data_IF_408212579846
#
_entry.id   IF_408212579846
#
_cell.length_a   1.000
_cell.length_b   1.000
_cell.length_c   1.000
_cell.angle_alpha   90.00
_cell.angle_beta   90.00
_cell.angle_gamma   90.00
#
_symmetry.space_group_name_H-M   'P 1'
#
loop_
_entity.id
_entity.type
_entity.pdbx_description
1 polymer ?
#
# COMPACT_ATOMS: atom_id res chain seq x y z
N UNK A 1 -16.12 3.03 29.65
CA UNK A 1 -14.69 3.46 30.29
C UNK A 1 -14.25 4.51 29.07
N UNK A 2 -12.99 5.66 29.38
CA UNK A 2 -12.72 6.13 28.75
C UNK A 2 -11.39 6.05 27.98
N UNK A 3 -11.17 6.78 26.98
CA UNK A 3 -10.09 6.21 26.58
C UNK A 3 -8.52 6.10 27.25
N UNK A 4 -7.69 4.94 27.47
CA UNK A 4 -6.28 5.10 28.13
C UNK A 4 -5.43 4.68 27.85
N UNK A 5 -4.60 5.71 27.12
CA UNK A 5 -3.24 5.82 26.69
C UNK A 5 -2.32 4.89 27.01
N UNK A 6 -2.37 5.46 28.39
CA UNK A 6 -1.13 4.09 29.11
C UNK A 6 -1.43 2.44 28.88
N UNK A 7 -2.84 2.41 28.76
CA UNK A 7 -3.23 0.79 28.85
C UNK A 7 -3.43 0.48 27.37
N UNK A 8 -2.63 1.37 26.20
CA UNK A 8 -3.15 0.71 24.50
C UNK A 8 -1.27 0.74 24.75
N UNK A 9 -0.81 1.80 25.51
CA UNK A 9 0.80 1.81 25.14
C UNK A 9 1.34 0.34 25.84
N UNK A 10 0.20 -0.03 26.98
CA UNK A 10 0.76 -1.11 27.61
C UNK A 10 0.68 -2.75 26.48
N UNK A 11 -0.76 -2.60 26.41
CA UNK A 11 -1.17 -3.63 24.84
C UNK A 11 -0.14 -3.75 24.17
N UNK A 12 -0.11 -2.59 23.22
CA UNK A 12 0.97 -2.53 22.34
C UNK A 12 2.17 -3.23 22.50
N UNK A 13 2.77 -2.96 23.02
CA UNK A 13 4.38 -3.27 23.80
C UNK A 13 4.08 -4.85 24.05
N UNK A 14 3.10 -5.33 24.48
CA UNK A 14 3.06 -6.81 24.98
C UNK A 14 2.53 -7.47 23.84
N UNK A 15 2.43 -6.81 22.69
CA UNK A 15 1.89 -7.70 21.36
C UNK A 15 3.00 -8.43 20.16
N UNK A 16 3.28 -7.60 19.01
CA UNK A 16 3.34 -7.93 17.77
C UNK A 16 5.25 -7.23 18.21
N UNK A 17 6.23 -7.53 17.80
CA UNK A 17 7.65 -6.99 18.44
C UNK A 17 8.32 -6.70 16.96
N UNK A 18 7.64 -7.00 15.95
CA UNK A 18 8.20 -6.89 14.53
C UNK A 18 7.25 -7.52 13.80
N UNK A 19 7.52 -7.16 11.99
CA UNK A 19 6.52 -7.74 10.90
C UNK A 19 7.05 -8.89 10.69
N UNK A 20 7.45 -9.64 11.72
CA UNK A 20 7.51 -11.44 11.40
C UNK A 20 6.58 -11.94 12.02
N UNK A 21 5.82 -11.04 12.78
CA UNK A 21 4.47 -11.36 13.85
C UNK A 21 3.22 -10.85 13.25
N UNK A 22 3.25 -10.16 12.00
CA UNK A 22 1.92 -9.75 11.38
C UNK A 22 1.05 -11.23 10.88
N UNK A 23 0.24 -11.00 10.65
CA UNK A 23 -0.87 -11.66 10.78
C UNK A 23 -1.64 -11.51 9.24
N UNK A 24 -1.47 -13.09 8.96
CA UNK A 24 -1.79 -12.44 7.01
C UNK A 24 -2.83 -13.99 6.95
N UNK A 25 -3.84 -13.32 6.28
CA UNK A 25 -4.78 -14.64 5.69
C UNK A 25 -3.75 -14.77 3.83
N UNK A 26 -3.16 -16.05 3.93
CA UNK A 26 -2.72 -16.74 2.75
C UNK A 26 -3.78 -17.31 1.98
N UNK A 27 -3.32 -17.01 0.19
CA UNK A 27 -4.05 -17.74 -0.55
C UNK A 27 -2.65 -18.61 -1.33
N UNK A 28 -3.65 -19.46 -1.77
CA UNK A 28 -2.68 -20.33 -2.84
C UNK A 28 -2.82 -20.04 -4.82
N UNK A 29 -3.61 -19.27 -4.69
CA UNK A 29 -4.24 -18.52 -5.64
C UNK A 29 -4.23 -19.50 -7.28
N UNK A 30 -4.58 -20.61 -6.57
CA UNK A 30 -5.15 -22.04 -7.84
C UNK A 30 -6.65 -22.13 -8.38
N UNK A 31 -7.35 -21.14 -7.76
CA UNK A 31 -9.02 -21.54 -8.35
C UNK A 31 -9.48 -20.16 -7.77
N UNK A 32 -10.71 -19.47 -7.96
CA UNK A 32 -11.46 -18.57 -7.39
C UNK A 32 -12.19 -18.80 -5.85
N UNK A 33 -12.06 -20.24 -5.61
CA UNK A 33 -12.24 -20.29 -4.12
C UNK A 33 -10.57 -20.12 -3.22
N UNK A 34 -10.11 -20.02 -3.63
CA UNK A 34 -8.31 -19.82 -3.10
C UNK A 34 -7.23 -19.11 -3.19
N UNK A 35 -8.18 -17.61 -4.28
CA UNK A 35 -7.43 -16.62 -4.27
C UNK A 35 -7.47 -15.32 -3.61
N UNK A 36 -6.90 -14.33 -3.76
CA UNK A 36 -6.94 -12.95 -2.66
C UNK A 36 -8.09 -12.35 -3.21
N UNK A 37 -8.78 -11.74 -2.16
CA UNK A 37 -10.64 -11.06 -2.43
C UNK A 37 -9.76 -9.83 -3.52
N UNK A 38 -9.06 -9.43 -4.10
CA UNK A 38 -8.82 -8.37 -4.70
C UNK A 38 -8.06 -9.05 -6.01
N UNK A 39 -7.58 -10.49 -5.98
CA UNK A 39 -6.85 -10.94 -7.27
C UNK A 39 -7.72 -11.30 -8.36
N UNK A 40 -7.21 -11.52 -10.16
CA UNK A 40 -7.79 -11.24 -10.82
C UNK A 40 -8.81 -12.31 -11.25
N UNK A 41 -8.32 -13.66 -10.61
CA UNK A 41 -8.98 -14.92 -10.28
C UNK A 41 -10.36 -14.58 -9.74
N UNK A 42 -10.44 -13.94 -8.94
CA UNK A 42 -11.70 -13.85 -7.52
C UNK A 42 -12.79 -12.51 -8.09
N UNK A 43 -12.14 -11.80 -8.54
CA UNK A 43 -12.56 -10.59 -8.46
C UNK A 43 -12.55 -9.43 -9.71
N UNK A 44 -13.94 -9.06 -10.42
CA UNK A 44 -14.01 -8.30 -11.66
C UNK A 44 -13.75 -6.69 -11.18
N UNK A 45 -12.30 -6.35 -11.18
CA UNK A 45 -11.76 -5.14 -10.86
C UNK A 45 -11.24 -4.55 -12.17
N UNK A 46 -10.98 -5.10 -13.42
CA UNK A 46 -10.81 -4.98 -15.16
C UNK A 46 -11.41 -3.54 -15.20
N UNK A 47 -12.42 -2.88 -14.44
CA UNK A 47 -12.40 -1.04 -15.23
C UNK A 47 -12.42 -0.28 -14.29
N UNK A 48 -11.68 -0.83 -13.10
CA UNK A 48 -11.08 0.25 -11.85
C UNK A 48 -9.76 0.69 -12.17
N UNK A 49 -9.57 2.05 -12.23
CA UNK A 49 -8.28 2.47 -12.51
C UNK A 49 -7.45 3.18 -11.38
N UNK A 50 -6.27 2.92 -11.54
CA UNK A 50 -5.94 4.76 -10.49
C UNK A 50 -6.15 5.80 -10.58
N UNK A 51 -6.35 6.62 -9.56
CA UNK A 51 -6.94 8.06 -9.92
C UNK A 51 -5.81 8.66 -9.61
N UNK A 52 -5.95 9.91 -10.67
CA UNK A 52 -5.31 11.40 -10.80
C UNK A 52 -4.72 11.51 -9.33
N UNK A 53 -5.32 11.72 -8.26
CA UNK A 53 -5.28 12.01 -6.65
C UNK A 53 -4.21 11.02 -6.34
N UNK A 54 -4.64 9.51 -6.37
CA UNK A 54 -3.16 8.73 -5.87
C UNK A 54 -1.98 8.40 -6.34
N UNK A 55 -1.78 8.88 -7.77
CA UNK A 55 -0.93 8.97 -8.32
C UNK A 55 0.08 10.83 -7.58
N UNK A 56 -0.51 11.54 -7.70
CA UNK A 56 0.10 13.10 -7.08
C UNK A 56 0.29 13.05 -5.42
N UNK A 57 -0.39 12.20 -4.58
CA UNK A 57 0.19 12.47 -3.57
C UNK A 57 1.25 11.06 -3.50
N UNK A 58 1.84 10.30 -4.41
CA UNK A 58 2.56 9.32 -4.63
C UNK A 58 3.83 9.82 -5.35
N UNK A 59 3.88 10.97 -5.98
CA UNK A 59 4.73 11.03 -7.02
C UNK A 59 5.62 12.65 -6.38
N UNK A 60 5.25 12.41 -5.53
CA UNK A 60 5.97 14.49 -4.76
C UNK A 60 4.84 15.20 -5.13
N UNK A 61 4.06 15.21 -5.92
CA UNK A 61 3.39 16.57 -6.61
C UNK A 61 2.22 17.81 -5.61
N UNK A 62 1.88 16.78 -4.68
CA UNK A 62 0.62 17.13 -3.66
C UNK A 62 1.80 17.33 -2.48
N UNK A 63 2.76 16.11 -2.19
CA UNK A 63 3.62 16.53 -0.92
C UNK A 63 5.10 16.95 -1.21
N UNK A 64 5.22 18.58 -1.67
CA UNK A 64 6.40 18.96 -2.62
C UNK A 64 7.67 18.09 -2.76
N UNK A 65 7.95 17.43 -3.18
CA UNK A 65 9.37 16.94 -3.55
C UNK A 65 9.68 14.98 -2.90
N UNK A 66 8.28 14.96 -2.16
CA UNK A 66 8.42 13.77 -1.36
C UNK A 66 7.54 12.14 -2.37
N UNK A 67 8.78 11.86 -2.88
CA UNK A 67 8.23 10.49 -3.46
C UNK A 67 8.16 9.64 -3.22
N UNK A 68 6.84 8.91 -2.49
CA UNK A 68 6.67 7.73 -2.57
C UNK A 68 7.61 6.44 -2.74
N UNK A 69 8.30 5.53 -2.09
CA UNK A 69 9.08 4.60 -2.90
C UNK A 69 7.78 2.99 -3.10
N UNK A 70 6.80 3.27 -1.93
CA UNK A 70 5.83 2.45 -2.45
C UNK A 70 5.04 2.59 -3.74
N UNK A 71 4.88 3.73 -4.56
CA UNK A 71 4.28 4.06 -5.85
C UNK A 71 4.33 3.04 -7.14
N UNK A 72 5.56 2.69 -7.54
CA UNK A 72 5.91 1.10 -8.13
C UNK A 72 5.53 -0.08 -8.17
N UNK A 73 5.19 -0.04 -6.42
CA UNK A 73 4.43 -1.29 -6.03
C UNK A 73 3.11 -1.62 -5.91
N UNK A 74 2.18 -0.56 -5.85
CA UNK A 74 1.13 0.02 -5.78
C UNK A 74 -0.11 0.37 -6.88
N UNK A 75 1.46 1.24 -7.74
CA UNK A 75 0.97 1.81 -9.27
C UNK A 75 1.03 1.16 -10.15
N UNK A 76 0.77 1.16 -11.26
CA UNK A 76 1.04 0.60 -12.19
C UNK A 76 1.48 1.67 -13.63
N UNK A 77 2.81 1.78 -14.50
CA UNK A 77 2.90 2.53 -15.29
C UNK A 77 1.85 2.43 -16.54
N UNK A 78 1.72 3.02 -18.08
CA UNK A 78 1.16 2.41 -18.81
C UNK A 78 2.39 2.15 -19.59
N UNK A 79 2.19 1.64 -21.15
CA UNK A 79 2.97 0.91 -21.69
C UNK A 79 3.89 1.57 -22.19
N UNK A 80 3.65 3.01 -22.26
CA UNK A 80 5.30 4.05 -22.26
C UNK A 80 6.08 3.77 -21.13
N UNK A 81 5.42 2.97 -20.16
CA UNK A 81 6.90 3.77 -18.72
C UNK A 81 6.34 4.74 -18.27
N UNK A 82 4.98 5.49 -18.33
CA UNK A 82 4.59 6.34 -17.69
C UNK A 82 3.61 6.54 -16.75
N UNK A 83 3.60 6.61 -15.53
CA UNK A 83 2.89 6.76 -14.42
C UNK A 83 1.13 7.74 -14.72
N UNK A 84 0.08 7.64 -15.06
CA UNK A 84 -0.67 8.23 -15.20
C UNK A 84 -1.95 8.06 -14.16
N UNK A 85 -2.57 8.37 -13.59
CA UNK A 85 -4.00 8.58 -12.82
C UNK A 85 -5.12 8.91 -13.77
N UNK A 86 -6.19 8.37 -13.54
CA UNK A 86 -7.39 9.06 -14.01
C UNK A 86 -7.91 10.18 -13.35
N UNK A 87 -7.90 10.81 -14.20
CA UNK A 87 -8.91 12.73 -13.74
C UNK A 87 -10.30 12.07 -13.31
N UNK A 88 -10.90 12.57 -12.16
CA UNK A 88 -12.33 12.36 -12.04
C UNK A 88 -12.97 12.76 -13.41
N UNK A 89 -14.07 12.04 -13.90
CA UNK A 89 -14.92 11.85 -14.88
C UNK A 89 -14.11 12.09 -16.68
N UNK A 90 -13.15 11.17 -15.95
CA UNK A 90 -12.55 11.12 -17.24
C UNK A 90 -12.46 10.17 -17.74
N UNK A 91 -12.08 9.40 -18.92
CA UNK A 91 -12.05 7.37 -19.31
C UNK A 91 -10.22 7.44 -19.35
N UNK A 92 -10.37 6.26 -19.34
CA UNK A 92 -8.85 5.55 -19.24
C UNK A 92 -7.79 5.72 -20.29
N UNK A 93 -8.42 6.79 -21.44
CA UNK A 93 -7.74 7.08 -22.69
C UNK A 93 -8.44 5.18 -23.64
N UNK A 94 -8.13 5.76 -25.01
CA UNK A 94 -7.74 5.00 -26.02
C UNK A 94 -6.95 4.16 -26.66
N UNK A 95 -5.51 5.23 -26.35
CA UNK A 95 -4.71 5.15 -27.20
C UNK A 95 -3.58 4.19 -26.19
N UNK A 96 -3.80 3.34 -26.32
CA UNK A 96 -2.75 2.03 -26.03
C UNK A 96 -1.53 2.35 -24.89
N UNK A 97 -0.79 2.69 -25.97
CA UNK A 97 0.55 3.27 -24.89
C UNK A 97 0.84 4.28 -23.87
N UNK A 98 -0.59 5.00 -24.06
CA UNK A 98 -0.56 5.99 -22.76
C UNK A 98 -1.52 5.45 -22.07
N UNK A 99 -2.62 4.47 -22.08
CA UNK A 99 -3.66 3.92 -21.79
C UNK A 99 -3.36 3.87 -19.94
N UNK A 100 -4.18 4.58 -18.77
CA UNK A 100 -4.20 4.08 -17.65
C UNK A 100 -4.63 2.42 -17.39
N UNK A 101 -3.51 1.83 -16.82
CA UNK A 101 -3.85 0.45 -16.68
C UNK A 101 -4.89 0.38 -15.41
N UNK A 102 -5.52 -0.94 -15.30
CA UNK A 102 -6.16 -0.76 -14.22
C UNK A 102 -5.59 -1.57 -12.91
N UNK A 103 -6.40 -2.10 -12.01
CA UNK A 103 -5.49 -2.19 -10.66
C UNK A 103 -4.72 -3.46 -10.53
N UNK A 104 -5.03 -4.23 -11.72
CA UNK A 104 -4.12 -5.54 -11.93
C UNK A 104 -2.71 -4.95 -12.30
N UNK A 105 -2.41 -4.09 -13.12
CA UNK A 105 -1.43 -3.30 -13.74
C UNK A 105 -2.21 -3.95 -15.28
N UNK A 106 -3.14 -4.18 -16.32
CA UNK A 106 -2.77 -4.50 -17.29
C UNK A 106 -4.08 -2.76 -18.00
N UNK A 107 -3.15 -2.98 -19.51
CA UNK A 107 -3.55 -2.42 -20.07
C UNK A 107 -4.96 -2.55 -20.62
N UNK A 108 -5.16 -3.71 -21.20
CA UNK A 108 -6.69 -3.85 -22.04
C UNK A 108 -7.95 -4.76 -20.85
N UNK A 109 -8.76 -4.55 -21.14
CA UNK A 109 -10.00 -5.29 -20.30
C UNK A 109 -9.43 -6.93 -20.68
N UNK A 110 -9.52 -7.73 -19.65
CA UNK A 110 -9.38 -8.99 -19.45
C UNK A 110 -7.98 -9.69 -20.05
N UNK A 111 -6.74 -9.14 -19.48
CA UNK A 111 -5.55 -9.39 -19.80
C UNK A 111 -5.17 -9.69 -18.58
N UNK A 112 -5.35 -10.89 -18.01
CA UNK A 112 -5.09 -11.41 -16.77
C UNK A 112 -3.11 -11.81 -17.06
N UNK A 113 -2.43 -12.10 -17.87
CA UNK A 113 -0.90 -11.59 -18.27
C UNK A 113 0.04 -11.18 -17.56
N UNK A 114 -0.52 -9.47 -16.60
CA UNK A 114 0.62 -8.47 -15.98
C UNK A 114 0.09 -9.69 -14.74
N UNK A 115 1.30 -9.45 -13.99
CA UNK A 115 1.36 -9.54 -12.44
C UNK A 115 0.74 -8.16 -12.12
N UNK A 116 -0.14 -9.18 -11.26
CA UNK A 116 -1.01 -7.87 -10.40
C UNK A 116 0.30 -7.16 -9.31
N UNK A 117 -0.50 -5.86 -8.93
CA UNK A 117 0.07 -4.98 -7.70
C UNK A 117 -0.30 -5.19 -6.45
N UNK A 118 1.04 -5.31 -5.42
CA UNK A 118 0.62 -5.49 -4.08
C UNK A 118 -0.26 -6.68 -3.89
N UNK A 119 -1.02 -6.11 -3.21
CA UNK A 119 -2.89 -6.81 -2.65
C UNK A 119 -3.75 -7.17 -4.18
N UNK A 120 -3.81 -6.93 -5.45
CA UNK A 120 -3.74 -7.05 -6.54
C UNK A 120 -3.67 -8.62 -7.30
N UNK A 121 -3.02 -9.35 -6.19
CA UNK A 121 -2.83 -10.56 -7.18
C UNK A 121 -3.21 -11.80 -6.18
N UNK A 122 -3.31 -13.21 -6.89
CA UNK A 122 -4.26 -13.93 -6.86
C UNK A 122 -4.00 -14.66 -5.29
N UNK A 123 -2.37 -14.38 -5.17
CA UNK A 123 -1.13 -15.43 -4.23
C UNK A 123 -0.78 -14.31 -3.74
N UNK A 124 -1.33 -12.89 -3.23
CA UNK A 124 -0.94 -11.64 -2.33
C UNK A 124 -1.44 -12.40 -0.84
N UNK A 125 -0.49 -12.60 0.24
CA UNK A 125 -1.38 -12.32 1.59
C UNK A 125 -1.97 -11.22 1.80
N UNK A 126 -3.49 -11.69 2.44
CA UNK A 126 -4.39 -10.05 3.02
C UNK A 126 -3.82 -9.64 4.68
N UNK A 127 -3.06 -8.89 4.82
CA UNK A 127 -2.87 -8.39 6.37
C UNK A 127 -4.53 -8.28 6.76
N UNK A 128 -4.32 -9.04 7.75
CA UNK A 128 -5.33 -9.01 9.28
C UNK A 128 -5.33 -7.60 10.37
N UNK A 129 -3.75 -7.59 10.76
CA UNK A 129 -2.94 -6.98 11.76
C UNK A 129 -1.69 -6.99 11.35
N UNK A 130 -1.38 -6.04 11.45
CA UNK A 130 0.39 -5.51 11.33
C UNK A 130 0.71 -4.74 11.86
N UNK A 131 1.98 -4.76 12.66
CA UNK A 131 3.14 -4.42 13.09
C UNK A 131 3.14 -2.64 12.51
N UNK A 132 3.24 -2.57 11.36
CA UNK A 132 2.82 -0.96 11.06
C UNK A 132 1.70 -0.52 11.70
N UNK A 133 0.55 -1.01 11.93
CA UNK A 133 -0.67 -0.43 12.28
C UNK A 133 -0.79 -0.26 13.93
N UNK A 134 0.14 -1.36 14.40
CA UNK A 134 0.53 -0.90 15.99
C UNK A 134 1.27 0.23 15.78
N UNK A 135 2.25 0.13 15.34
CA UNK A 135 3.66 1.56 15.83
C UNK A 135 1.98 2.93 15.45
N UNK A 136 1.29 2.71 14.54
CA UNK A 136 0.44 4.17 14.57
C UNK A 136 -0.40 4.35 15.58
N UNK A 137 -1.14 3.17 16.26
CA UNK A 137 -2.15 3.15 17.85
C UNK A 137 -1.33 3.47 18.37
N UNK A 138 0.43 2.91 18.50
CA UNK A 138 1.27 3.35 19.87
C UNK A 138 1.18 5.15 19.58
N UNK A 139 1.60 5.58 18.51
CA UNK A 139 1.89 6.83 18.07
C UNK A 139 0.67 7.85 18.71
N UNK A 140 -0.37 7.12 17.87
CA UNK A 140 -1.63 7.94 18.69
C UNK A 140 -2.00 7.97 20.42
N UNK A 141 -1.31 7.24 21.15
CA UNK A 141 -1.78 6.54 22.01
C UNK A 141 -0.72 7.75 23.25
N UNK A 142 0.37 7.85 22.51
CA UNK A 142 1.33 8.66 22.87
C UNK A 142 1.39 9.95 22.97
N UNK A 143 0.76 10.39 21.80
CA UNK A 143 0.09 11.40 21.48
C UNK A 143 -1.07 12.24 22.43
N UNK A 144 -1.95 11.22 22.59
CA UNK A 144 -2.70 11.48 23.62
C UNK A 144 -2.51 11.73 25.12
N UNK A 145 -1.52 11.05 25.78
CA UNK A 145 -0.13 11.12 26.50
C UNK A 145 0.37 12.54 26.78
N UNK A 146 0.61 13.35 25.34
CA UNK A 146 1.38 14.33 25.52
C UNK A 146 2.94 14.49 25.49
N UNK A 147 3.71 12.53 25.03
CA UNK A 147 4.65 12.47 24.77
C UNK A 147 5.05 12.37 23.63
N UNK A 148 5.09 13.73 22.70
CA UNK A 148 5.45 14.18 21.81
C UNK A 148 6.32 13.37 21.35
N UNK A 149 7.44 13.27 21.57
CA UNK A 149 9.17 12.15 21.53
C UNK A 149 8.88 11.04 21.10
N UNK A 150 8.03 10.22 21.28
CA UNK A 150 7.68 8.78 21.56
C UNK A 150 6.72 8.69 20.66
N UNK A 151 5.47 9.48 20.53
CA UNK A 151 5.03 9.25 19.46
C UNK A 151 5.16 10.03 18.16
N UNK A 152 6.22 10.69 18.33
CA UNK A 152 7.39 10.63 16.81
C UNK A 152 7.83 9.77 16.22
N UNK A 153 8.47 9.48 17.67
CA UNK A 153 9.73 7.90 17.05
C UNK A 153 8.30 6.80 16.58
N UNK A 154 6.96 6.72 17.12
CA UNK A 154 6.28 5.04 17.27
C UNK A 154 5.75 5.95 15.17
N UNK A 155 5.43 7.12 15.22
CA UNK A 155 4.94 7.76 13.71
C UNK A 155 5.91 6.77 12.71
N UNK A 156 7.01 7.56 12.67
CA UNK A 156 8.55 7.10 11.76
C UNK A 156 8.62 5.87 11.31
N UNK A 157 8.03 5.60 12.75
CA UNK A 157 8.50 3.60 12.66
C UNK A 157 7.15 2.81 12.03
N UNK A 158 6.21 3.29 11.99
CA UNK A 158 5.18 3.22 11.39
C UNK A 158 4.76 3.32 9.86
N UNK A 159 5.57 4.42 9.46
CA UNK A 159 5.87 4.37 8.11
C UNK A 159 6.70 3.47 7.06
N UNK A 160 8.04 3.59 8.16
CA UNK A 160 9.05 2.83 7.44
C UNK A 160 8.71 1.05 7.32
N UNK A 161 7.89 0.87 8.33
CA UNK A 161 7.46 -0.72 8.30
C UNK A 161 6.26 -0.55 7.38
N UNK A 162 5.67 0.38 7.03
CA UNK A 162 4.47 0.00 5.90
C UNK A 162 5.55 0.01 4.91
N UNK A 163 6.41 1.13 4.37
CA UNK A 163 7.55 0.91 3.18
C UNK A 163 7.96 -0.63 2.74
N UNK A 164 8.06 -1.22 4.08
CA UNK A 164 8.96 -2.58 3.89
C UNK A 164 7.83 -3.52 3.77
N UNK A 165 7.01 -3.43 4.33
CA UNK A 165 5.59 -4.47 4.30
C UNK A 165 5.25 -4.53 2.43
N UNK A 166 4.97 -3.21 2.20
CA UNK A 166 4.62 -3.18 0.46
C UNK A 166 5.88 -3.44 -0.06
N UNK A 167 6.83 -3.82 -0.34
CA UNK A 167 8.32 -3.66 -0.80
C UNK A 167 8.65 -4.82 -0.80
N UNK A 168 8.34 -5.51 0.53
CA UNK A 168 8.76 -7.37 0.36
C UNK A 168 7.74 -8.33 0.11
N UNK A 169 6.49 -7.85 -0.50
CA UNK A 169 5.55 -8.44 -1.04
C UNK A 169 4.91 -7.90 -2.50
N UNK A 170 5.84 -7.19 -3.00
CA UNK A 170 6.22 -6.98 -4.25
C UNK A 170 6.67 -8.24 -5.16
N UNK A 171 6.46 -7.80 -6.53
CA UNK A 171 7.44 -8.41 -7.88
C UNK A 171 8.12 -7.53 -8.46
N UNK A 172 8.26 -6.47 -8.29
CA UNK A 172 8.81 -5.18 -8.50
C UNK A 172 9.92 -4.77 -8.15
N UNK A 173 11.13 -4.96 -8.48
CA UNK A 173 12.18 -4.38 -7.63
C UNK A 173 12.95 -3.63 -8.17
N UNK A 174 12.34 -2.66 -7.33
CA UNK A 174 12.93 -1.28 -7.51
C UNK A 174 12.87 -0.50 -5.89
N UNK A 175 14.45 -0.40 -6.01
CA UNK A 175 14.74 0.31 -4.27
C UNK A 175 14.67 1.75 -4.83
N UNK A 176 13.53 2.34 -3.86
CA UNK A 176 13.50 3.67 -3.85
C UNK A 176 14.33 3.83 -2.05
N UNK A 177 15.32 5.14 -2.35
CA UNK A 177 15.45 5.64 -0.93
C UNK A 177 14.42 6.15 0.07
N UNK A 178 13.97 5.20 1.24
CA UNK A 178 12.92 5.50 2.14
C UNK A 178 13.43 7.06 2.80
N UNK A 179 14.61 7.56 2.85
CA UNK A 179 14.72 8.83 3.69
C UNK A 179 14.07 10.04 3.23
N UNK A 180 13.68 9.99 2.08
CA UNK A 180 12.98 11.37 1.41
C UNK A 180 11.27 11.52 1.78
N UNK A 181 10.86 10.51 2.14
CA UNK A 181 9.80 10.78 3.22
C UNK A 181 9.75 10.69 4.69
N UNK A 182 10.89 11.04 5.36
CA UNK A 182 10.69 10.98 6.89
C UNK A 182 11.49 12.15 6.97
N UNK A 183 12.01 12.76 6.17
CA UNK A 183 12.29 14.04 6.33
C UNK A 183 11.65 15.00 5.86
N UNK A 184 10.54 15.16 5.20
CA UNK A 184 9.76 15.81 4.74
C UNK A 184 8.63 16.10 6.04
#
# INVERSE_FOLDING_TARGET
AGYNPDQVITYVNNSFTNATDDAYVKFAGLSSADANFFGPTRNNLSNYRQTDFILRAMDGTIFAGAVDPRMPNVLAPSQDLVFRGNPLNTTAGTVTATRIPNLWGAITTGSSTMPGRYLFRDKADFPLMTYTELQFIKAEAYLKKGDNTNALAAYKKGIEESIDMVNKNTVVSTTYPVASLITA
#
